data_IF_546428460968
#
_entry.id   IF_546428460968
#
_cell.length_a   1.000
_cell.length_b   1.000
_cell.length_c   1.000
_cell.angle_alpha   90.00
_cell.angle_beta   90.00
_cell.angle_gamma   90.00
#
_symmetry.space_group_name_H-M   'P 1'
#
loop_
_entity.id
_entity.type
_entity.pdbx_description
1 polymer ?
#
# COMPACT_ATOMS: atom_id res chain seq x y z
N UNK A 1 -3.82 -6.50 -12.79
CA UNK A 1 -2.55 -5.84 -13.36
C UNK A 1 -1.80 -6.38 -14.74
N UNK A 2 -1.36 -5.35 -15.16
CA UNK A 2 -0.75 -5.53 -16.72
C UNK A 2 0.78 -4.68 -16.27
N UNK A 3 1.42 -4.82 -16.92
CA UNK A 3 2.79 -4.90 -17.03
C UNK A 3 2.79 -3.19 -16.59
N UNK A 4 2.26 -2.14 -17.66
CA UNK A 4 2.21 -0.92 -17.50
C UNK A 4 1.53 -0.70 -16.03
N UNK A 5 0.50 -0.89 -15.62
CA UNK A 5 0.26 -0.21 -14.09
C UNK A 5 1.10 -1.28 -12.92
N UNK A 6 2.09 -2.24 -13.33
CA UNK A 6 2.82 -2.80 -12.27
C UNK A 6 4.02 -1.96 -12.27
N UNK A 7 4.33 -1.49 -13.52
CA UNK A 7 5.57 -0.56 -13.63
C UNK A 7 5.40 1.07 -12.97
N UNK A 8 3.82 1.53 -13.08
CA UNK A 8 3.55 2.91 -12.81
C UNK A 8 4.02 2.28 -11.37
N UNK A 9 2.95 1.21 -10.72
CA UNK A 9 3.09 1.07 -9.11
C UNK A 9 4.79 1.26 -8.82
N UNK A 10 5.83 0.33 -9.15
CA UNK A 10 6.81 0.50 -9.14
C UNK A 10 7.45 1.75 -9.13
N UNK A 11 7.51 2.70 -10.51
CA UNK A 11 7.85 3.43 -10.12
C UNK A 11 7.23 4.95 -9.14
N UNK A 12 6.46 4.40 -8.77
CA UNK A 12 6.27 5.28 -7.11
C UNK A 12 6.67 4.62 -6.02
N UNK A 13 6.80 3.44 -6.12
CA UNK A 13 7.17 2.89 -4.70
C UNK A 13 9.04 3.27 -4.36
N UNK A 14 9.94 3.09 -5.74
CA UNK A 14 11.14 3.12 -5.99
C UNK A 14 11.80 4.86 -5.72
N UNK A 15 10.72 5.35 -4.51
CA UNK A 15 10.68 6.57 -3.75
C UNK A 15 10.88 6.07 -2.24
N UNK A 16 11.74 6.79 -1.02
CA UNK A 16 11.71 6.38 -0.13
C UNK A 16 10.27 6.91 0.71
N UNK A 17 10.12 8.01 0.12
CA UNK A 17 9.08 8.90 1.17
C UNK A 17 8.01 8.22 1.00
N UNK A 18 7.48 7.90 -0.84
CA UNK A 18 6.52 7.12 -0.94
C UNK A 18 6.03 5.69 -0.22
N UNK A 19 6.98 4.97 -0.34
CA UNK A 19 7.25 3.68 0.48
C UNK A 19 6.74 3.47 1.56
N UNK A 20 7.66 4.89 2.48
CA UNK A 20 7.21 4.69 3.48
C UNK A 20 5.30 5.35 3.79
N UNK A 21 5.43 6.18 3.06
CA UNK A 21 3.26 6.32 3.46
C UNK A 21 2.75 5.36 2.78
N UNK A 22 2.93 4.42 1.72
CA UNK A 22 2.27 3.52 1.32
C UNK A 22 1.93 2.42 2.72
N UNK A 23 3.27 1.89 3.48
CA UNK A 23 3.23 1.48 4.43
C UNK A 23 2.49 2.21 5.54
N UNK A 24 2.52 3.27 5.70
CA UNK A 24 1.44 3.64 7.21
C UNK A 24 0.11 3.65 7.02
N UNK A 25 0.10 4.04 5.60
CA UNK A 25 -1.47 4.21 5.09
C UNK A 25 -2.18 2.54 5.22
N UNK A 26 -1.11 1.28 4.78
CA UNK A 26 -1.77 -0.12 5.07
C UNK A 26 -1.86 -0.48 6.70
N UNK A 27 -0.80 -0.01 7.91
CA UNK A 27 -1.06 0.05 8.71
C UNK A 27 -2.23 0.67 9.35
N UNK A 28 -2.56 2.02 8.66
CA UNK A 28 -3.70 2.82 9.16
C UNK A 28 -4.95 2.01 8.68
N UNK A 29 -5.02 0.82 7.88
CA UNK A 29 -6.51 0.25 7.63
C UNK A 29 -7.11 0.94 6.59
N UNK A 30 -8.59 0.65 6.01
CA UNK A 30 -9.72 1.30 5.59
C UNK A 30 -9.83 2.97 5.88
N UNK A 31 -9.92 3.07 7.23
CA UNK A 31 -9.68 4.43 8.16
C UNK A 31 -8.64 5.59 7.38
N UNK A 32 -7.69 5.10 6.95
CA UNK A 32 -7.25 5.76 6.65
C UNK A 32 -6.12 6.95 7.12
N UNK A 33 -5.66 7.67 6.63
CA UNK A 33 -5.25 9.12 7.54
C UNK A 33 -5.06 10.47 6.94
N UNK A 34 -5.07 11.61 7.63
CA UNK A 34 -4.83 12.67 7.28
C UNK A 34 -3.89 13.00 6.62
N UNK A 35 -3.83 14.45 5.36
CA UNK A 35 -2.57 14.51 4.97
C UNK A 35 -1.76 15.26 6.01
N UNK A 36 -2.03 15.96 6.84
CA UNK A 36 -1.36 16.23 7.79
C UNK A 36 -0.70 15.81 8.91
N UNK A 37 -1.12 14.45 9.71
CA UNK A 37 -0.61 13.47 9.66
C UNK A 37 0.43 12.42 9.15
N UNK A 38 0.27 12.68 8.31
CA UNK A 38 1.14 11.87 7.00
C UNK A 38 2.72 12.63 7.05
N UNK A 39 2.31 14.06 6.76
CA UNK A 39 3.67 14.73 6.59
C UNK A 39 4.26 14.98 7.96
N UNK A 40 3.35 14.86 9.02
CA UNK A 40 4.15 15.00 10.22
C UNK A 40 4.76 13.61 10.39
N UNK A 41 4.44 12.39 10.43
CA UNK A 41 5.00 11.20 10.75
C UNK A 41 5.88 10.83 9.61
N UNK A 42 5.89 11.26 8.18
CA UNK A 42 6.98 11.24 7.28
C UNK A 42 8.11 12.22 7.51
N UNK A 43 7.80 13.15 8.17
CA UNK A 43 8.74 14.19 8.66
C UNK A 43 9.36 14.89 7.00
N UNK A 44 8.24 15.15 6.39
CA UNK A 44 8.78 16.33 5.98
C UNK A 44 6.96 17.19 5.52
N UNK A 45 7.35 18.37 4.49
CA UNK A 45 6.43 19.88 4.54
C UNK A 45 4.96 19.20 3.66
N UNK A 46 4.10 20.14 4.10
CA UNK A 46 2.42 19.78 3.66
C UNK A 46 2.41 19.83 2.06
N UNK A 47 3.57 20.47 1.21
CA UNK A 47 3.68 20.47 -0.06
C UNK A 47 4.21 19.44 -0.41
N UNK A 48 4.95 18.46 0.21
CA UNK A 48 5.96 17.33 -0.41
C UNK A 48 5.30 16.24 0.05
N UNK A 49 4.75 16.13 1.12
CA UNK A 49 3.13 15.15 0.86
C UNK A 49 2.26 15.22 0.10
N UNK A 50 1.93 16.09 -0.04
CA UNK A 50 0.95 16.60 -1.00
C UNK A 50 1.27 15.67 -2.19
N UNK A 51 2.44 16.12 -3.14
CA UNK A 51 3.22 15.56 -4.40
C UNK A 51 3.50 14.06 -4.06
N UNK A 52 3.88 13.46 -2.68
CA UNK A 52 3.97 11.81 -2.89
C UNK A 52 2.53 11.40 -2.62
N UNK A 53 1.58 11.66 -2.11
CA UNK A 53 0.38 11.42 -2.03
C UNK A 53 -0.20 11.36 -3.80
N UNK A 54 0.14 12.03 -4.22
CA UNK A 54 -0.94 12.41 -5.99
C UNK A 54 0.24 11.20 -6.64
N UNK A 55 1.13 11.54 -6.53
CA UNK A 55 1.98 9.99 -7.35
C UNK A 55 1.05 8.93 -7.09
N UNK A 56 1.11 8.65 -6.01
CA UNK A 56 1.01 7.33 -5.22
C UNK A 56 -0.95 6.81 -5.92
N UNK A 57 -1.73 8.19 -5.66
CA UNK A 57 -3.14 8.12 -6.12
C UNK A 57 -2.61 7.99 -8.03
N UNK A 58 -2.02 8.37 -8.69
CA UNK A 58 -1.72 8.30 -9.86
C UNK A 58 -1.49 6.97 -10.43
N UNK A 59 -0.68 6.05 -9.46
CA UNK A 59 -0.05 4.91 -9.47
C UNK A 59 -1.56 3.82 -9.14
N UNK A 60 -2.62 4.41 -8.86
CA UNK A 60 -3.80 3.45 -8.02
C UNK A 60 -3.42 2.80 -6.78
N UNK A 61 -1.90 3.14 -6.19
CA UNK A 61 -1.63 2.81 -4.99
C UNK A 61 -2.67 3.45 -3.66
N UNK A 62 -2.81 4.32 -3.42
CA UNK A 62 -3.67 5.54 -2.89
C UNK A 62 -5.22 5.72 -2.84
N UNK A 63 -5.85 6.32 -2.23
CA UNK A 63 -7.47 7.00 -2.45
C UNK A 63 -7.53 7.71 -1.48
N UNK A 64 -8.30 8.51 -1.89
CA UNK A 64 -8.36 9.68 -1.50
C UNK A 64 -9.87 10.25 -1.16
N UNK A 65 -10.37 10.69 0.43
CA UNK A 65 -11.99 10.82 0.32
C UNK A 65 -12.09 12.62 1.43
N UNK A 66 -12.99 12.97 0.94
CA UNK A 66 -13.24 14.18 1.97
C UNK A 66 -13.88 14.32 3.05
N UNK A 67 -13.35 14.19 4.06
CA UNK A 67 -13.68 14.35 5.36
C UNK A 67 -13.85 15.55 6.51
N UNK A 68 -14.82 16.33 6.33
CA UNK A 68 -15.22 17.77 6.56
C UNK A 68 -14.22 18.34 6.05
N UNK A 69 -13.41 18.75 6.85
CA UNK A 69 -12.38 19.70 6.66
C UNK A 69 -10.81 19.26 6.43
N UNK A 70 -10.77 18.33 6.71
CA UNK A 70 -9.48 17.37 5.71
C UNK A 70 -9.74 16.31 4.72
N UNK A 71 -8.71 15.35 3.89
CA UNK A 71 -8.63 14.63 3.20
C UNK A 71 -8.06 13.65 3.78
N UNK A 72 -8.61 12.39 3.86
CA UNK A 72 -8.17 11.39 4.50
C UNK A 72 -7.68 10.60 3.43
N UNK A 73 -6.58 9.60 3.32
CA UNK A 73 -5.72 9.00 2.50
C UNK A 73 -6.02 7.58 2.95
N UNK A 74 -6.06 6.57 2.13
CA UNK A 74 -6.07 5.26 2.53
C UNK A 74 -5.55 4.16 1.04
N UNK A 75 -4.52 3.43 2.23
CA UNK A 75 -4.13 2.15 1.14
C UNK A 75 -5.44 1.52 -0.18
N UNK A 76 -4.54 1.69 -1.68
CA UNK A 76 -5.79 1.17 -2.46
C UNK A 76 -5.59 -0.66 -2.44
N UNK A 77 -5.91 -1.28 -1.21
CA UNK A 77 -5.96 -2.61 -1.24
C UNK A 77 -5.80 -3.30 -2.23
N UNK A 78 -6.99 -3.50 -3.00
CA UNK A 78 -7.07 -4.00 -4.55
C UNK A 78 -6.23 -3.87 -5.20
N UNK A 79 -5.32 -2.95 -5.72
CA UNK A 79 -4.37 -2.62 -6.28
C UNK A 79 -3.29 -3.12 -5.89
N UNK A 80 -2.60 -3.42 -4.62
CA UNK A 80 -1.82 -3.33 -3.35
C UNK A 80 -1.80 -5.01 -3.61
N UNK A 81 -2.83 -5.62 -3.42
CA UNK A 81 -3.10 -7.30 -3.52
C UNK A 81 -2.65 -7.33 -4.95
N UNK A 82 -3.08 -7.25 -5.93
CA UNK A 82 -2.36 -7.34 -7.44
C UNK A 82 -1.31 -7.13 -7.48
N UNK A 83 -0.92 -6.12 -7.26
CA UNK A 83 0.86 -5.86 -7.61
C UNK A 83 1.43 -7.07 -6.70
N UNK A 84 1.30 -7.38 -5.56
CA UNK A 84 2.08 -8.46 -4.68
C UNK A 84 1.90 -9.77 -5.83
N UNK A 85 0.50 -10.38 -6.23
CA UNK A 85 -0.07 -11.22 -6.97
C UNK A 85 0.79 -11.25 -8.19
N UNK A 86 0.84 -9.88 -9.29
CA UNK A 86 1.85 -9.96 -10.18
C UNK A 86 3.16 -10.33 -9.64
N UNK A 87 3.97 -10.23 -9.37
CA UNK A 87 5.14 -10.42 -8.47
C UNK A 87 5.57 -12.37 -8.47
N UNK A 88 4.37 -12.28 -7.79
CA UNK A 88 4.30 -14.14 -7.62
C UNK A 88 3.57 -14.90 -8.26
N UNK A 89 2.93 -14.52 -9.32
CA UNK A 89 2.99 -14.96 -10.93
C UNK A 89 3.88 -15.59 -11.69
N UNK A 90 3.96 -17.08 -11.52
CA UNK A 90 4.77 -18.09 -12.17
C UNK A 90 6.52 -18.18 -11.27
N UNK A 91 6.23 -17.68 -9.90
CA UNK A 91 7.19 -17.44 -9.42
C UNK A 91 7.40 -19.45 -8.64
N UNK A 92 6.74 -19.68 -8.04
CA UNK A 92 6.36 -21.13 -8.24
C UNK A 92 7.00 -22.42 -9.39
N UNK A 93 7.66 -21.83 -10.45
CA UNK A 93 8.13 -22.57 -11.46
C UNK A 93 9.52 -23.41 -10.56
N UNK A 94 9.23 -23.85 -10.15
CA UNK A 94 10.34 -24.90 -9.31
C UNK A 94 11.59 -24.48 -8.32
N UNK A 95 10.82 -23.18 -7.65
CA UNK A 95 11.60 -22.55 -6.85
C UNK A 95 10.97 -21.98 -5.92
N UNK A 96 10.76 -23.30 -5.07
CA UNK A 96 9.53 -23.00 -3.45
C UNK A 96 10.23 -21.68 -2.75
N UNK A 97 11.68 -22.06 -3.01
CA UNK A 97 12.43 -21.03 -1.98
C UNK A 97 12.45 -19.79 -1.60
N UNK A 98 11.78 -18.95 -3.13
CA UNK A 98 10.84 -17.66 -3.31
C UNK A 98 9.54 -17.33 -3.08
N UNK A 99 8.89 -18.32 -2.70
CA UNK A 99 7.47 -18.16 -2.33
C UNK A 99 7.37 -18.66 -0.68
N UNK A 100 8.28 -20.07 -0.45
CA UNK A 100 7.99 -20.22 0.91
C UNK A 100 7.72 -19.13 2.43
N UNK A 101 8.89 -18.24 2.24
CA UNK A 101 8.99 -17.14 3.38
C UNK A 101 8.16 -16.16 3.26
N UNK A 102 7.50 -15.85 2.10
CA UNK A 102 6.21 -15.08 1.90
C UNK A 102 4.88 -15.76 2.30
N UNK A 103 4.81 -16.94 2.06
CA UNK A 103 3.69 -18.02 2.65
C UNK A 103 3.39 -17.88 3.98
N UNK A 104 4.76 -18.07 4.47
CA UNK A 104 4.74 -17.97 5.75
C UNK A 104 4.45 -16.61 6.83
N UNK A 105 5.34 -16.09 6.26
CA UNK A 105 4.90 -14.65 6.97
C UNK A 105 3.16 -14.28 6.75
N UNK A 106 2.44 -14.69 5.44
CA UNK A 106 1.29 -14.36 5.81
C UNK A 106 0.16 -14.87 6.04
N UNK A 107 1.12 -16.42 6.37
CA UNK A 107 0.09 -17.60 7.26
C UNK A 107 -0.32 -16.84 9.33
N UNK A 108 0.60 -15.62 9.55
CA UNK A 108 0.67 -15.09 10.91
C UNK A 108 -0.34 -14.22 10.76
N UNK A 109 -1.23 -13.88 9.85
CA UNK A 109 -2.53 -12.53 9.33
C UNK A 109 -3.84 -12.98 9.08
N UNK A 110 -3.93 -14.48 10.01
CA UNK A 110 -4.74 -15.19 9.77
C UNK A 110 -5.87 -14.52 10.80
N UNK A 111 -7.21 -13.96 10.15
CA UNK A 111 -7.79 -13.07 11.60
C UNK A 111 -8.41 -13.92 12.79
N UNK A 112 -8.18 -13.61 13.89
CA UNK A 112 -8.68 -13.90 14.33
C UNK A 112 -10.37 -14.73 14.35
N UNK A 113 -10.62 -16.26 14.64
CA UNK A 113 -12.02 -16.45 13.84
C UNK A 113 -12.97 -15.87 15.08
N UNK A 114 -13.71 -14.53 14.66
CA UNK A 114 -14.70 -14.09 15.59
C UNK A 114 -15.65 -15.25 16.13
N UNK A 115 -15.14 -15.85 17.36
CA UNK A 115 -16.33 -16.86 18.02
C UNK A 115 -16.98 -16.07 18.77
N UNK A 116 -17.80 -15.61 18.65
CA UNK A 116 -19.28 -14.71 18.72
C UNK A 116 -20.65 -15.66 18.54
N UNK A 117 -20.39 -16.10 19.25
CA UNK A 117 -21.73 -17.05 19.05
C UNK A 117 -22.60 -17.15 20.27
#
# INVERSE_FOLDING_TARGET
MDDHQALAAFGALSQETRLRILRMLVVAGPGGLAAGTIAERAEVSASNVSFHLKELERAGLASARRDARSIIYSAAYDALSDLIRFLLEDCCAGHPEVCAPIVTAAACCAPARDTAR
#
